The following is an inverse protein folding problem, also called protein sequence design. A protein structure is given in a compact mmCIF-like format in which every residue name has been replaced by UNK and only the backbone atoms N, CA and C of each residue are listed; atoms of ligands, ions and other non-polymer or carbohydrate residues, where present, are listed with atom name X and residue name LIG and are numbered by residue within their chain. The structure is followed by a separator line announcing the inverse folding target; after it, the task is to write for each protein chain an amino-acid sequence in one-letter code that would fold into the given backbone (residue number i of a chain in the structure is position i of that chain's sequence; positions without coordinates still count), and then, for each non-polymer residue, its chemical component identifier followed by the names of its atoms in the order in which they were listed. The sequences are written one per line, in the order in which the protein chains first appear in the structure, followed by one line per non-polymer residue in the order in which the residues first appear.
data_IF_083805468278
#
_entry.id   IF_083805468278
#
_cell.length_a   1.000
_cell.length_b   1.000
_cell.length_c   1.000
_cell.angle_alpha   90.00
_cell.angle_beta   90.00
_cell.angle_gamma   90.00
#
_symmetry.space_group_name_H-M   'P 1'
#
loop_
_entity.id
_entity.type
_entity.pdbx_description
1 polymer ?
#
# COMPACT_ATOMS: atom_id res chain seq x y z
N UNK A 1 -26.95 35.67 49.10
CA UNK A 1 -25.26 35.97 48.69
C UNK A 1 -24.98 34.73 47.28
N UNK A 2 -23.76 35.16 46.50
CA UNK A 2 -23.21 35.09 45.41
C UNK A 2 -22.74 33.81 45.26
N UNK A 3 -22.91 33.14 43.79
CA UNK A 3 -21.95 32.57 43.21
C UNK A 3 -20.86 31.92 43.19
N UNK A 4 -20.86 30.59 43.42
CA UNK A 4 -19.81 29.18 43.38
C UNK A 4 -19.79 28.57 41.92
N UNK A 5 -20.24 29.44 40.95
CA UNK A 5 -19.83 28.53 39.92
C UNK A 5 -19.05 28.96 38.44
N UNK A 6 -18.54 30.42 39.32
CA UNK A 6 -17.12 30.26 37.93
C UNK A 6 -15.69 29.86 37.81
N UNK A 7 -15.50 29.06 39.16
CA UNK A 7 -14.29 28.41 38.75
C UNK A 7 -13.99 26.80 38.13
N UNK A 8 -15.15 26.53 37.72
CA UNK A 8 -14.93 25.02 37.07
C UNK A 8 -14.86 25.36 35.96
N UNK A 9 -16.13 26.22 34.92
CA UNK A 9 -15.95 26.74 33.84
C UNK A 9 -14.95 26.93 33.49
N UNK A 10 -13.67 27.57 33.96
CA UNK A 10 -12.22 28.11 33.71
C UNK A 10 -11.51 27.45 33.83
N UNK A 11 -11.45 26.00 34.54
CA UNK A 11 -10.60 25.23 34.66
C UNK A 11 -11.03 24.11 33.16
N UNK A 12 -12.28 23.94 32.92
CA UNK A 12 -12.36 23.18 31.88
C UNK A 12 -12.02 24.20 30.49
N UNK A 13 -12.06 25.30 30.84
CA UNK A 13 -11.74 26.22 29.66
C UNK A 13 -10.09 26.60 29.56
N UNK A 14 -9.69 26.53 30.39
CA UNK A 14 -7.87 26.16 30.45
C UNK A 14 -7.68 24.57 29.90
N UNK A 15 -8.44 23.56 30.10
CA UNK A 15 -8.09 22.18 29.25
C UNK A 15 -8.40 22.30 28.39
N UNK A 16 -9.59 22.81 27.66
CA UNK A 16 -9.91 22.91 26.37
C UNK A 16 -9.13 23.56 25.14
N UNK A 17 -8.19 24.57 25.82
CA UNK A 17 -7.31 25.59 25.66
C UNK A 17 -5.95 24.89 25.47
N UNK A 18 -5.49 24.36 26.16
CA UNK A 18 -4.58 23.28 26.32
C UNK A 18 -4.37 22.15 25.07
N UNK A 19 -5.77 21.68 25.18
CA UNK A 19 -6.17 20.52 24.22
C UNK A 19 -6.00 20.60 22.84
N UNK A 20 -6.72 22.13 22.53
CA UNK A 20 -6.94 22.82 21.28
C UNK A 20 -5.33 23.07 20.63
N UNK A 21 -4.29 23.84 21.54
CA UNK A 21 -3.18 24.18 21.58
C UNK A 21 -2.30 22.88 20.90
N UNK A 22 -2.74 21.87 21.36
CA UNK A 22 -1.56 20.37 21.00
C UNK A 22 -2.27 19.84 19.20
N UNK A 23 -3.64 19.46 19.86
CA UNK A 23 -4.61 18.86 18.65
C UNK A 23 -5.13 19.74 17.69
N UNK A 24 -5.04 21.26 16.72
CA UNK A 24 -4.99 21.89 16.04
C UNK A 24 -3.80 21.81 15.23
N UNK A 25 -2.50 22.27 15.65
CA UNK A 25 -1.46 21.79 15.18
C UNK A 25 -1.38 20.32 14.29
N UNK A 26 -1.75 19.95 15.49
CA UNK A 26 -1.79 18.06 14.62
C UNK A 26 -2.25 17.76 13.63
N UNK A 27 -3.98 18.47 13.68
CA UNK A 27 -4.62 18.46 12.49
C UNK A 27 -4.51 18.95 11.60
N UNK A 28 -3.60 20.59 11.68
CA UNK A 28 -3.01 21.20 10.26
C UNK A 28 -1.93 20.54 9.85
N UNK A 29 -1.22 19.54 10.85
CA UNK A 29 -0.15 18.85 9.96
C UNK A 29 -0.45 17.70 9.16
N UNK A 30 -1.43 17.00 9.91
CA UNK A 30 -2.26 15.92 9.05
C UNK A 30 -2.73 16.48 7.71
N UNK A 31 -3.74 17.70 7.86
CA UNK A 31 -4.17 18.15 7.02
C UNK A 31 -3.53 18.58 5.67
N UNK A 32 -1.95 19.24 5.77
CA UNK A 32 -1.69 19.86 5.44
C UNK A 32 -0.97 19.27 3.73
N UNK A 33 -0.49 17.82 3.65
CA UNK A 33 -0.28 17.22 2.60
C UNK A 33 -1.57 16.91 1.61
N UNK A 34 -2.77 16.56 2.28
CA UNK A 34 -4.01 16.52 1.43
C UNK A 34 -4.18 17.87 0.94
N UNK A 35 -4.12 19.36 1.56
CA UNK A 35 -3.94 20.49 0.68
C UNK A 35 -3.07 20.47 -0.10
N UNK A 36 -1.92 20.20 -0.20
CA UNK A 36 -1.07 20.39 -0.86
C UNK A 36 -1.57 19.15 -2.37
N UNK A 37 -2.30 18.05 -2.08
CA UNK A 37 -1.95 17.34 -3.28
C UNK A 37 -3.32 18.07 -4.14
N UNK A 38 -4.44 18.54 -2.93
CA UNK A 38 -5.63 19.14 -4.02
C UNK A 38 -5.39 20.11 -5.12
N UNK A 39 -4.45 21.27 -4.36
CA UNK A 39 -3.69 22.37 -4.81
C UNK A 39 -2.70 22.40 -5.52
N UNK A 40 -1.80 21.28 -5.74
CA UNK A 40 -0.62 21.28 -6.88
C UNK A 40 -0.51 20.14 -7.27
N UNK A 41 -1.52 18.98 -7.65
CA UNK A 41 -1.26 17.64 -7.87
C UNK A 41 -2.38 17.52 -8.95
N UNK A 42 -2.86 18.71 -9.42
CA UNK A 42 -4.08 18.77 -10.60
C UNK A 42 -3.18 18.91 -12.20
N UNK A 43 -3.92 17.81 -12.80
CA UNK A 43 -3.31 17.93 -14.59
C UNK A 43 -3.71 19.95 -15.21
N UNK A 44 -2.99 20.34 -16.02
CA UNK A 44 -2.95 21.40 -16.87
C UNK A 44 -4.34 20.69 -18.05
N UNK A 45 -4.40 19.84 -18.47
CA UNK A 45 -5.26 18.77 -19.54
C UNK A 45 -5.60 17.82 -19.27
N UNK A 46 -6.64 17.83 -19.97
CA UNK A 46 -7.83 15.89 -19.97
C UNK A 46 -7.37 15.68 -21.29
N UNK A 47 -6.06 15.51 -21.61
CA UNK A 47 -5.94 14.94 -22.92
C UNK A 47 -5.77 13.73 -23.08
N UNK A 48 -6.48 12.55 -22.23
CA UNK A 48 -6.08 11.04 -22.66
C UNK A 48 -7.70 10.44 -22.05
N UNK A 49 -8.82 10.85 -22.19
CA UNK A 49 -9.98 10.28 -21.41
C UNK A 49 -10.33 9.29 -22.30
N UNK A 50 -10.71 8.16 -21.51
CA UNK A 50 -11.05 6.90 -22.12
C UNK A 50 -11.76 6.91 -23.26
N UNK A 51 -11.70 5.85 -24.49
CA UNK A 51 -12.46 5.69 -25.42
C UNK A 51 -13.42 4.94 -24.95
N UNK A 52 -15.25 4.89 -25.11
CA UNK A 52 -15.95 4.23 -25.19
C UNK A 52 -15.74 2.59 -25.07
N UNK A 53 -15.91 1.75 -23.81
CA UNK A 53 -15.58 0.34 -23.84
C UNK A 53 -16.01 -0.17 -25.34
N UNK A 54 -14.76 -1.09 -25.37
CA UNK A 54 -15.40 -1.60 -26.68
C UNK A 54 -16.41 -3.04 -26.85
N UNK A 55 -15.65 -3.77 -25.70
CA UNK A 55 -16.45 -4.83 -25.31
C UNK A 55 -17.91 -4.66 -23.95
N UNK A 56 -19.10 -5.72 -24.37
CA UNK A 56 -19.71 -5.21 -23.02
C UNK A 56 -19.34 -6.76 -22.05
N UNK A 57 -19.24 -5.84 -21.01
CA UNK A 57 -19.04 -6.45 -19.52
C UNK A 57 -19.77 -7.37 -19.19
N UNK A 58 -21.27 -7.42 -19.82
CA UNK A 58 -22.39 -7.98 -18.63
C UNK A 58 -23.10 -7.31 -17.58
N UNK A 59 -23.09 -5.40 -17.62
CA UNK A 59 -23.46 -4.84 -16.54
C UNK A 59 -22.56 -3.72 -16.31
N UNK A 60 -23.14 -2.57 -16.03
CA UNK A 60 -22.56 -1.10 -15.81
C UNK A 60 -21.20 -1.51 -14.15
N UNK A 61 -21.91 -2.45 -13.09
CA UNK A 61 -21.69 -2.84 -12.14
C UNK A 61 -19.93 -3.43 -12.24
N UNK A 62 -19.62 -4.00 -13.62
CA UNK A 62 -18.12 -4.42 -14.16
C UNK A 62 -17.34 -3.37 -14.07
N UNK A 63 -17.99 -1.90 -14.79
CA UNK A 63 -17.09 -1.02 -15.15
C UNK A 63 -16.67 -0.45 -14.02
N UNK A 64 -15.85 0.16 -14.43
CA UNK A 64 -14.68 1.16 -12.71
C UNK A 64 -14.09 2.49 -13.63
N UNK A 65 -13.76 3.29 -13.13
CA UNK A 65 -13.03 4.62 -13.04
C UNK A 65 -11.53 4.44 -13.77
N UNK A 66 -11.42 5.30 -15.09
CA UNK A 66 -9.64 4.86 -15.17
C UNK A 66 -8.88 5.24 -14.51
N UNK A 67 -9.49 6.63 -13.44
CA UNK A 67 -8.46 6.80 -12.79
C UNK A 67 -8.16 6.13 -11.17
N UNK A 68 -9.30 5.48 -10.94
CA UNK A 68 -9.27 4.25 -10.11
C UNK A 68 -7.87 3.32 -9.69
N UNK A 69 -7.46 3.21 -10.99
CA UNK A 69 -6.20 1.93 -11.38
C UNK A 69 -5.23 3.12 -10.87
N UNK A 70 -4.46 4.54 -11.58
CA UNK A 70 -4.06 4.98 -10.73
C UNK A 70 -3.95 5.45 -8.98
N UNK A 71 -5.14 5.28 -8.54
CA UNK A 71 -5.29 5.80 -7.15
C UNK A 71 -5.71 4.51 -6.02
N UNK A 72 -5.52 3.16 -6.81
CA UNK A 72 -5.20 1.74 -5.92
C UNK A 72 -3.74 1.84 -5.22
N UNK A 73 -2.61 2.77 -6.01
CA UNK A 73 -1.54 2.53 -5.90
C UNK A 73 -1.11 2.79 -4.60
N UNK A 74 -1.69 3.58 -3.98
CA UNK A 74 -1.56 4.56 -2.51
C UNK A 74 -1.71 3.20 -1.31
N UNK A 75 -2.83 2.71 -1.55
CA UNK A 75 -3.16 1.55 -0.66
C UNK A 75 -2.13 0.45 -0.64
N UNK A 76 -1.54 0.17 -1.91
CA UNK A 76 -0.30 -0.79 -2.16
C UNK A 76 0.67 -0.26 -1.70
N UNK A 77 1.11 1.60 -1.60
CA UNK A 77 2.36 1.48 -1.60
C UNK A 77 2.74 1.33 0.66
N UNK A 78 1.37 1.29 0.91
CA UNK A 78 1.72 0.79 2.32
C UNK A 78 2.35 -0.86 2.57
N UNK A 79 1.91 -1.42 1.61
CA UNK A 79 2.01 -3.21 1.72
C UNK A 79 3.58 -2.94 1.22
N UNK A 80 3.95 -2.37 0.19
CA UNK A 80 5.40 -2.23 -0.49
C UNK A 80 6.25 -1.66 0.35
N UNK A 81 5.70 -0.56 1.31
CA UNK A 81 6.54 0.10 2.54
C UNK A 81 7.25 -1.24 3.69
N UNK A 82 6.10 -1.71 4.00
CA UNK A 82 6.32 -2.89 4.86
C UNK A 82 7.25 -4.12 4.36
N UNK A 83 6.94 -4.48 3.24
CA UNK A 83 8.16 -5.33 2.78
C UNK A 83 9.32 -4.76 2.43
N UNK A 84 9.79 -3.39 2.38
CA UNK A 84 11.14 -2.58 2.01
C UNK A 84 11.48 -2.27 3.64
N UNK A 85 10.50 -2.29 4.72
CA UNK A 85 11.38 -2.02 5.97
C UNK A 85 11.49 -3.04 6.24
N UNK A 86 10.57 -4.85 6.45
CA UNK A 86 11.40 -5.87 6.82
C UNK A 86 12.73 -6.21 5.86
N UNK A 87 13.21 -5.65 4.72
CA UNK A 87 14.17 -6.27 3.85
C UNK A 87 15.15 -5.35 4.76
N UNK A 88 14.92 -3.96 5.02
CA UNK A 88 15.56 -3.30 5.75
C UNK A 88 16.25 -4.05 7.29
N UNK A 89 15.60 -4.28 7.84
CA UNK A 89 15.40 -4.99 8.93
C UNK A 89 16.19 -5.65 9.09
N UNK A 90 16.10 -7.13 8.10
CA UNK A 90 16.79 -8.36 7.78
C UNK A 90 18.13 -8.39 7.24
N UNK A 91 18.57 -6.72 6.74
CA UNK A 91 20.31 -6.73 6.85
C UNK A 91 20.74 -5.86 7.14
N UNK A 92 20.25 -4.86 8.44
CA UNK A 92 20.70 -4.32 9.82
C UNK A 92 19.51 -4.35 10.88
N UNK A 93 18.52 -3.33 11.08
CA UNK A 93 17.83 -3.49 11.82
C UNK A 93 17.02 -2.26 10.95
N UNK A 94 15.14 -2.35 11.65
CA UNK A 94 14.52 -1.46 11.79
C UNK A 94 15.07 -0.02 12.19
N UNK A 95 15.69 0.11 13.45
CA UNK A 95 16.65 1.60 13.14
C UNK A 95 17.19 2.15 11.84
N UNK A 96 17.00 1.55 10.44
CA UNK A 96 18.03 1.24 9.67
C UNK A 96 16.99 2.62 8.56
N UNK A 97 15.86 2.22 8.35
CA UNK A 97 15.05 2.66 7.76
C UNK A 97 14.69 4.01 7.78
N UNK A 98 14.48 4.18 6.71
CA UNK A 98 14.08 5.77 6.50
C UNK A 98 12.63 6.05 6.45
N UNK A 99 11.92 6.18 7.63
CA UNK A 99 10.57 6.23 8.20
C UNK A 99 10.20 7.50 7.03
N UNK A 100 10.99 8.95 7.31
CA UNK A 100 10.54 9.65 6.67
C UNK A 100 10.75 10.22 4.92
N UNK A 101 11.15 9.17 4.60
CA UNK A 101 12.14 9.41 3.35
C UNK A 101 10.49 8.02 2.69
N UNK A 102 10.18 7.14 3.42
CA UNK A 102 9.09 6.39 3.15
C UNK A 102 7.57 7.48 2.93
N UNK A 103 7.48 7.94 4.23
CA UNK A 103 5.76 9.13 4.17
C UNK A 103 6.30 9.87 3.23
N UNK A 104 7.57 10.91 2.75
CA UNK A 104 7.48 11.33 1.61
C UNK A 104 7.39 10.57 -0.12
N UNK A 105 7.56 9.55 0.22
CA UNK A 105 7.58 8.55 -0.97
C UNK A 105 6.28 8.53 -0.89
N UNK A 106 5.30 8.33 -0.27
CA UNK A 106 3.87 7.86 -0.18
C UNK A 106 3.33 9.50 -1.09
N UNK A 107 3.12 10.23 -0.17
CA UNK A 107 2.48 11.75 -0.59
C UNK A 107 2.96 11.95 -2.08
N UNK A 108 4.86 11.89 -2.76
CA UNK A 108 4.85 12.24 -3.93
C UNK A 108 4.19 11.15 -5.09
N UNK A 109 4.34 9.61 -4.43
CA UNK A 109 3.55 9.20 -5.64
C UNK A 109 1.55 9.59 -5.81
N UNK A 110 1.38 9.60 -4.50
CA UNK A 110 0.14 10.29 -4.70
C UNK A 110 -0.27 10.97 -5.18
N UNK A 111 0.84 12.36 -5.19
CA UNK A 111 0.88 13.76 -6.82
C UNK A 111 0.65 12.97 -7.75
N UNK A 112 2.01 12.54 -8.00
CA UNK A 112 1.93 12.16 -9.24
C UNK A 112 1.00 10.96 -9.85
N UNK A 113 0.42 10.28 -9.21
CA UNK A 113 -0.70 9.55 -9.55
C UNK A 113 -2.35 10.20 -9.68
N UNK A 114 -2.45 11.48 -9.00
CA UNK A 114 -3.70 11.82 -8.76
C UNK A 114 -3.42 12.67 -10.13
N UNK A 115 -2.19 13.38 -10.72
CA UNK A 115 -2.37 13.89 -11.92
C UNK A 115 -2.95 13.42 -13.39
N UNK A 116 -1.86 12.14 -13.18
CA UNK A 116 -2.14 11.07 -13.94
C UNK A 116 -3.61 10.60 -13.91
N UNK A 117 -4.26 10.61 -13.25
CA UNK A 117 -5.67 9.51 -12.75
C UNK A 117 -6.56 11.26 -13.41
N UNK A 118 -6.45 12.32 -13.50
CA UNK A 118 -6.90 13.72 -13.86
C UNK A 118 -6.58 13.65 -15.84
N UNK A 119 -5.50 13.13 -15.98
CA UNK A 119 -5.57 12.92 -17.49
C UNK A 119 -6.05 11.54 -18.36
N UNK A 120 -6.12 10.89 -17.60
CA UNK A 120 -6.86 9.84 -18.24
C UNK A 120 -8.24 9.20 -17.57
N UNK A 121 -8.98 9.99 -16.73
CA UNK A 121 -9.98 9.68 -16.75
C UNK A 121 -10.36 10.36 -14.71
N UNK A 122 -11.36 11.10 -14.59
CA UNK A 122 -11.47 11.34 -12.75
C UNK A 122 -11.57 10.19 -11.90
N UNK A 123 -10.70 9.80 -11.16
CA UNK A 123 -10.96 8.74 -9.98
C UNK A 123 -12.03 9.26 -9.39
N UNK A 124 -12.97 7.95 -8.76
CA UNK A 124 -13.83 8.33 -7.37
C UNK A 124 -13.60 9.20 -6.57
N UNK A 125 -14.56 9.63 -6.23
CA UNK A 125 -14.58 10.72 -4.75
C UNK A 125 -13.77 10.01 -3.57
N UNK A 126 -14.24 8.60 -3.29
CA UNK A 126 -14.62 7.66 -2.38
C UNK A 126 -13.18 7.37 -2.53
N UNK A 127 -12.22 6.94 -3.60
CA UNK A 127 -10.90 6.00 -4.09
C UNK A 127 -10.32 7.55 -3.31
N UNK A 128 -10.49 8.88 -3.70
CA UNK A 128 -9.43 9.50 -3.09
C UNK A 128 -9.55 10.07 -1.55
N UNK A 129 -10.82 10.05 -1.40
CA UNK A 129 -10.96 10.14 0.63
C UNK A 129 -10.13 8.84 1.11
N UNK A 130 -10.04 7.68 0.80
CA UNK A 130 -9.82 6.35 0.94
C UNK A 130 -8.39 6.65 1.05
N UNK A 131 -7.50 7.16 0.21
CA UNK A 131 -6.19 7.61 0.06
C UNK A 131 -5.88 8.48 0.72
N UNK A 132 -6.42 9.78 1.08
CA UNK A 132 -5.84 10.81 2.49
C UNK A 132 -6.05 9.98 3.61
N UNK A 133 -7.11 9.27 4.19
CA UNK A 133 -7.22 8.47 5.34
C UNK A 133 -5.91 7.52 5.62
N UNK A 134 -5.89 6.91 3.93
CA UNK A 134 -4.49 6.00 4.58
C UNK A 134 -3.20 6.81 4.42
N UNK A 135 -3.11 7.89 3.89
CA UNK A 135 -1.83 8.66 4.02
C UNK A 135 -1.75 9.08 5.11
N UNK A 136 -2.66 9.69 5.84
CA UNK A 136 -2.48 10.01 7.12
C UNK A 136 -2.17 9.26 8.33
N UNK A 137 -3.00 7.89 8.33
CA UNK A 137 -2.58 6.87 8.99
C UNK A 137 -1.48 6.52 8.89
N UNK A 138 -0.44 6.30 8.06
CA UNK A 138 0.16 5.63 7.47
C UNK A 138 1.72 6.58 7.97
N UNK A 139 1.43 8.07 7.81
CA UNK A 139 1.96 8.87 7.97
C UNK A 139 2.09 9.25 9.77
N UNK A 140 0.98 9.12 10.05
CA UNK A 140 1.15 9.06 12.03
C UNK A 140 1.87 7.76 12.34
N UNK A 141 1.62 6.59 11.80
CA UNK A 141 2.00 5.40 12.23
C UNK A 141 3.53 5.13 12.17
N UNK A 142 4.07 5.52 10.89
CA UNK A 142 5.73 5.89 10.23
C UNK A 142 6.48 6.81 11.33
N UNK A 143 5.98 8.28 11.59
CA UNK A 143 6.16 9.01 12.65
C UNK A 143 6.61 8.63 13.87
N UNK A 144 5.39 7.93 14.10
CA UNK A 144 5.66 7.54 15.56
C UNK A 144 6.36 6.03 15.63
N UNK A 145 7.07 4.93 14.84
CA UNK A 145 7.71 4.14 14.94
C UNK A 145 8.83 4.57 14.40
N UNK A 146 9.27 5.33 13.87
CA UNK A 146 10.39 6.17 13.35
C UNK A 146 10.93 6.64 14.84
N UNK A 147 10.15 7.53 15.00
CA UNK A 147 10.45 8.17 16.43
C UNK A 147 11.38 7.43 17.41
N UNK A 148 10.67 6.54 17.62
CA UNK A 148 10.91 5.56 19.00
C UNK A 148 12.23 4.74 17.91
N UNK A 149 12.11 4.35 16.84
CA UNK A 149 13.53 3.25 16.23
C UNK A 149 14.28 3.91 15.76
N UNK A 150 14.28 5.39 15.82
CA UNK A 150 15.42 5.77 15.64
C UNK A 150 16.38 6.94 16.49
N UNK A 151 15.60 6.55 17.82
CA UNK A 151 15.52 6.87 19.04
C UNK A 151 16.00 5.62 19.94
N UNK A 152 15.58 5.41 20.77
CA UNK A 152 15.59 4.48 21.80
C UNK A 152 16.10 3.18 21.10
N UNK A 153 15.03 2.80 19.80
CA UNK A 153 15.52 1.42 19.40
C UNK A 153 16.95 1.62 18.95
N UNK A 154 17.32 2.89 18.11
CA UNK A 154 18.64 2.96 17.76
C UNK A 154 20.15 2.48 19.06
N UNK A 155 19.62 3.21 19.99
CA UNK A 155 20.52 3.37 21.08
C UNK A 155 20.51 1.97 21.39
N UNK A 156 19.39 1.44 21.48
CA UNK A 156 19.83 -0.29 21.87
C UNK A 156 20.00 -0.99 21.23
N UNK A 157 20.08 -0.68 20.19
CA UNK A 157 20.33 -2.27 19.31
C UNK A 157 21.87 -1.83 18.76
N UNK A 158 22.24 -0.43 18.85
CA UNK A 158 23.98 0.16 19.15
C UNK A 158 24.44 -0.93 20.40
N UNK A 159 24.58 -0.71 21.34
CA UNK A 159 24.14 -1.14 22.57
C UNK A 159 24.22 -2.69 22.85
N UNK A 160 23.24 -3.29 21.58
CA UNK A 160 23.47 -4.82 21.61
C UNK A 160 24.99 -5.38 20.77
N UNK A 161 25.51 -4.67 19.92
CA UNK A 161 26.19 -4.36 18.69
C UNK A 161 25.75 -5.54 17.84
N UNK A 162 26.42 -6.54 17.09
CA UNK A 162 25.90 -6.99 15.59
C UNK A 162 25.29 -8.18 15.80
N UNK A 163 25.09 -9.17 17.21
CA UNK A 163 24.70 -10.16 17.28
C UNK A 163 22.77 -9.72 17.91
N UNK A 164 22.04 -10.36 17.10
CA UNK A 164 20.54 -10.56 17.16
C UNK A 164 20.62 -10.54 18.50
N UNK A 165 19.40 -10.19 19.40
CA UNK A 165 18.67 -11.08 20.74
C UNK A 165 17.17 -11.97 20.27
N UNK A 166 17.08 -12.65 20.75
CA UNK A 166 16.16 -13.06 20.23
C UNK A 166 14.60 -12.79 19.69
N UNK A 167 14.24 -11.70 20.71
CA UNK A 167 13.30 -10.26 20.58
C UNK A 167 13.85 -9.76 19.72
N UNK A 168 14.33 -9.77 18.61
CA UNK A 168 14.82 -8.80 17.45
C UNK A 168 14.76 -10.02 16.12
N UNK A 169 15.33 -11.01 16.44
CA UNK A 169 14.72 -12.23 15.54
C UNK A 169 13.35 -12.42 15.44
N UNK A 170 12.58 -12.56 16.39
CA UNK A 170 11.42 -12.21 16.53
C UNK A 170 10.39 -11.57 15.77
N UNK A 171 10.37 -9.77 15.98
CA UNK A 171 10.50 -8.75 15.40
C UNK A 171 10.08 -9.36 14.08
N UNK A 172 11.45 -9.38 13.33
CA UNK A 172 12.19 -9.69 11.99
C UNK A 172 11.11 -10.59 11.51
N UNK A 173 10.68 -11.24 12.11
CA UNK A 173 9.70 -12.70 11.26
C UNK A 173 8.20 -12.49 11.51
N UNK A 174 8.02 -11.60 12.37
CA UNK A 174 6.45 -10.91 12.14
C UNK A 174 6.69 -10.01 11.17
N UNK A 175 7.46 -8.77 11.29
CA UNK A 175 7.53 -7.84 10.22
C UNK A 175 7.26 -8.27 8.78
N UNK A 176 8.11 -10.11 8.56
CA UNK A 176 8.19 -10.66 7.10
C UNK A 176 6.70 -11.16 6.69
N UNK A 177 6.24 -11.57 7.82
CA UNK A 177 5.07 -12.40 7.45
C UNK A 177 4.16 -11.85 7.80
N UNK A 178 3.97 -10.43 8.64
CA UNK A 178 3.08 -9.45 8.30
C UNK A 178 3.13 -8.50 6.49
N UNK A 179 4.14 -8.11 6.29
CA UNK A 179 4.27 -7.70 4.82
C UNK A 179 3.64 -8.71 3.80
N UNK A 180 3.76 -9.88 4.24
CA UNK A 180 3.51 -11.52 3.14
C UNK A 180 1.86 -11.04 3.34
N UNK A 181 1.59 -10.92 4.51
CA UNK A 181 -0.15 -10.61 4.94
C UNK A 181 -0.72 -9.82 4.01
N UNK A 182 -0.14 -8.68 3.98
CA UNK A 182 -0.98 -7.60 3.70
C UNK A 182 -1.30 -7.49 1.61
N UNK A 183 -0.47 -8.44 1.39
CA UNK A 183 -0.65 -8.73 -0.03
C UNK A 183 -2.27 -9.04 -0.78
N UNK A 184 -2.45 -9.61 0.30
CA UNK A 184 -4.28 -10.44 -0.29
C UNK A 184 -4.95 -9.70 1.11
N UNK A 185 -4.73 -9.75 2.24
CA UNK A 185 -5.71 -9.88 3.58
C UNK A 185 -6.00 -8.64 3.90
N UNK A 186 -6.48 -8.18 4.53
CA UNK A 186 -6.51 -7.01 5.41
C UNK A 186 -5.80 -6.67 6.27
N UNK A 187 -5.23 -5.32 6.56
CA UNK A 187 -4.26 -5.76 8.14
C UNK A 187 -4.73 -5.99 9.43
N UNK A 188 -6.01 -5.39 9.35
CA UNK A 188 -6.80 -5.93 11.08
C UNK A 188 -7.17 -6.79 11.30
N UNK A 189 -7.19 -8.33 10.29
CA UNK A 189 -7.07 -9.60 10.38
C UNK A 189 -6.25 -10.24 10.06
N UNK A 190 -4.78 -9.53 10.74
CA UNK A 190 -3.36 -9.85 10.90
C UNK A 190 -3.47 -10.85 12.72
N UNK A 191 -2.90 -11.32 13.20
CA UNK A 191 -3.56 -11.74 14.43
C UNK A 191 -2.53 -11.33 15.59
N UNK A 192 -2.30 -10.03 15.51
CA UNK A 192 -1.83 -9.10 15.94
C UNK A 192 -1.24 -9.81 18.22
N UNK A 193 -2.59 -9.88 18.33
CA UNK A 193 -2.95 -10.63 20.25
C UNK A 193 -2.03 -11.79 20.29
N UNK A 194 -2.26 -12.65 18.85
CA UNK A 194 -1.45 -13.87 19.15
C UNK A 194 -0.17 -13.82 19.41
N UNK A 195 0.85 -13.07 18.23
CA UNK A 195 1.93 -12.83 18.06
C UNK A 195 2.18 -12.12 19.59
N UNK A 196 1.74 -11.18 19.96
CA UNK A 196 1.95 -10.58 21.39
C UNK A 196 1.84 -11.70 22.43
N UNK A 197 1.58 -12.70 22.48
CA UNK A 197 1.13 -13.90 23.40
C UNK A 197 2.60 -14.84 23.06
N UNK A 198 3.03 -14.66 21.38
CA UNK A 198 3.88 -15.60 21.60
C UNK A 198 5.58 -15.22 21.54
N UNK A 199 5.37 -13.20 21.70
CA UNK A 199 6.66 -13.12 21.92
C UNK A 199 6.81 -12.97 23.43
N UNK A 200 6.03 -12.99 24.29
CA UNK A 200 6.16 -13.21 25.97
C UNK A 200 6.39 -14.91 26.05
N UNK A 201 5.82 -15.97 25.44
CA UNK A 201 5.32 -17.54 25.86
C UNK A 201 6.93 -18.02 25.42
N UNK A 202 7.74 -17.49 23.84
CA UNK A 202 8.03 -18.23 23.22
C UNK A 202 9.57 -17.55 22.79
N UNK A 203 9.87 -16.57 23.01
CA UNK A 203 11.34 -16.01 22.46
C UNK A 203 11.82 -15.90 24.27
N UNK A 204 12.80 -16.49 24.23
CA UNK A 204 14.10 -16.38 25.01
C UNK A 204 14.16 -14.87 25.88
N UNK A 205 14.34 -14.38 26.79
CA UNK A 205 14.98 -13.28 27.71
C UNK A 205 16.28 -13.35 27.99
N UNK A 206 16.51 -12.07 27.30
CA UNK A 206 17.88 -11.34 28.36
C UNK A 206 19.42 -12.66 27.58
N UNK A 207 18.98 -12.89 26.65
CA UNK A 207 19.86 -13.78 25.72
C UNK A 207 20.66 -12.10 24.98
N UNK A 208 21.80 -12.36 24.56
CA UNK A 208 23.17 -11.22 24.10
C UNK A 208 22.85 -9.89 24.84
N UNK A 209 21.00 -9.57 25.22
CA UNK A 209 21.55 -8.04 25.81
C UNK A 209 20.41 -8.18 26.71
N UNK A 210 20.18 -7.89 27.84
CA UNK A 210 19.07 -7.54 28.58
C UNK A 210 18.48 -6.09 28.43
N UNK A 211 19.15 -5.22 28.54
CA UNK A 211 18.90 -3.90 27.81
C UNK A 211 18.19 -4.17 26.63
N UNK A 212 18.72 -4.66 25.27
CA UNK A 212 17.86 -4.51 24.14
C UNK A 212 16.73 -5.43 24.44
N UNK A 213 16.36 -6.94 25.05
CA UNK A 213 15.55 -7.41 24.79
C UNK A 213 14.36 -7.18 26.47
N UNK A 214 14.42 -6.35 27.31
CA UNK A 214 13.71 -5.37 27.97
C UNK A 214 12.94 -4.22 26.92
N UNK A 215 13.77 -3.60 26.21
CA UNK A 215 13.65 -2.23 25.17
C UNK A 215 12.41 -3.05 24.49
N UNK A 216 12.42 -4.01 23.74
CA UNK A 216 12.28 -4.80 22.46
C UNK A 216 10.86 -4.94 23.43
N UNK A 217 10.94 -5.87 24.39
CA UNK A 217 9.55 -6.18 24.55
C UNK A 217 8.40 -5.76 25.22
N UNK A 218 9.35 -4.35 25.82
CA UNK A 218 8.35 -2.90 26.00
C UNK A 218 7.50 -2.51 24.79
N UNK A 219 8.70 -2.17 23.41
CA UNK A 219 8.15 -1.81 22.41
C UNK A 219 7.13 -2.45 21.88
N UNK A 220 7.31 -3.64 21.01
CA UNK A 220 6.41 -4.78 20.71
C UNK A 220 5.62 -5.21 21.08
N UNK A 221 5.22 -4.47 22.83
CA UNK A 221 4.14 -4.92 23.46
C UNK A 221 3.16 -4.11 22.85
N UNK A 222 3.59 -2.33 23.28
CA UNK A 222 2.84 -1.52 22.75
C UNK A 222 2.47 -1.40 21.35
N UNK A 223 3.52 -2.06 20.29
CA UNK A 223 2.99 -2.03 18.69
C UNK A 223 2.03 -2.58 18.86
N UNK A 224 2.04 -4.17 19.39
CA UNK A 224 1.20 -5.24 18.67
C UNK A 224 -0.12 -4.96 19.35
N UNK A 225 -0.13 -4.89 20.66
CA UNK A 225 -1.10 -4.48 21.66
C UNK A 225 -2.24 -3.73 21.14
N UNK A 226 -1.58 -2.08 20.28
CA UNK A 226 -2.21 -1.41 19.99
C UNK A 226 -2.63 -1.46 18.53
N UNK A 227 -2.42 -2.24 17.82
CA UNK A 227 -2.68 -2.67 16.72
C UNK A 227 -3.85 -3.87 16.45
N UNK A 228 -3.60 -4.84 18.06
CA UNK A 228 -4.45 -5.21 18.46
C UNK A 228 -6.09 -4.79 18.72
N UNK A 229 -5.45 -3.94 19.45
CA UNK A 229 -7.13 -3.46 19.81
C UNK A 229 -7.56 -2.24 18.76
N UNK A 230 -6.77 -1.64 17.72
CA UNK A 230 -7.16 -0.94 16.72
C UNK A 230 -7.76 -1.78 16.03
N UNK A 231 -7.08 -3.18 15.21
CA UNK A 231 -7.58 -4.71 14.72
C UNK A 231 -9.08 -4.94 14.91
N UNK A 232 -9.57 -4.95 16.15
CA UNK A 232 -10.84 -5.37 16.58
C UNK A 232 -11.85 -3.99 16.48
N UNK A 233 -11.60 -2.60 16.79
CA UNK A 233 -12.40 -1.76 16.43
C UNK A 233 -12.44 -1.30 14.87
N UNK A 234 -11.48 -1.56 14.16
CA UNK A 234 -11.79 -1.23 12.92
C UNK A 234 -12.74 -2.87 12.05
N UNK A 235 -12.55 -3.80 12.59
CA UNK A 235 -12.74 -5.15 12.13
C UNK A 235 -14.21 -4.81 12.25
N UNK A 236 -14.88 -4.59 13.38
CA UNK A 236 -16.03 -4.98 13.68
C UNK A 236 -16.96 -3.98 12.64
N UNK A 237 -16.23 -2.30 12.37
CA UNK A 237 -16.96 -1.70 10.99
C UNK A 237 -16.76 -2.05 9.55
N UNK A 238 -15.32 -3.12 9.44
CA UNK A 238 -15.74 -3.11 8.17
C UNK A 238 -16.38 -4.29 7.38
N UNK A 239 -17.05 -4.70 8.36
CA UNK A 239 -18.45 -6.05 7.78
C UNK A 239 -19.20 -5.56 7.10
N UNK A 240 -19.38 -4.16 7.54
CA UNK A 240 -20.45 -3.31 6.65
C UNK A 240 -20.44 -3.36 5.41
N UNK A 241 -19.54 -3.29 4.40
CA UNK A 241 -19.41 -3.48 2.86
C UNK A 241 -18.29 -4.06 2.60
N UNK A 242 -18.42 -5.06 2.14
CA UNK A 242 -17.72 -6.39 1.58
C UNK A 242 -17.39 -5.73 0.36
N UNK A 243 -15.79 -5.48 0.07
CA UNK A 243 -15.06 -5.15 -1.00
C UNK A 243 -15.87 -6.16 -2.36
N UNK A 244 -15.74 -5.61 -3.59
CA UNK A 244 -15.72 -6.76 -4.27
C UNK A 244 -14.59 -7.56 -4.96
N UNK A 245 -14.76 -8.55 -4.49
CA UNK A 245 -13.53 -9.36 -4.80
C UNK A 245 -13.19 -9.86 -6.06
N UNK A 246 -14.04 -9.47 -7.24
CA UNK A 246 -14.00 -10.42 -8.46
C UNK A 246 -13.98 -8.94 -9.36
N UNK A 247 -13.26 -9.01 -10.87
CA UNK A 247 -12.91 -7.93 -11.88
C UNK A 247 -13.36 -8.78 -13.17
N UNK A 248 -14.02 -8.19 -14.27
CA UNK A 248 -14.01 -8.94 -15.14
C UNK A 248 -12.89 -8.08 -16.31
N UNK A 249 -12.08 -8.80 -16.98
CA UNK A 249 -11.24 -8.47 -18.28
C UNK A 249 -11.89 -9.55 -19.49
N UNK A 250 -11.14 -8.52 -20.53
CA UNK A 250 -11.32 -9.25 -22.18
C UNK A 250 -9.95 -9.41 -22.52
N UNK A 251 -9.84 -10.75 -22.71
CA UNK A 251 -8.91 -10.80 -23.30
C UNK A 251 -8.54 -12.09 -24.49
N UNK A 252 -7.56 -12.05 -25.77
CA UNK A 252 -7.20 -12.61 -26.57
C UNK A 252 -6.48 -13.92 -26.70
N UNK A 253 -6.70 -15.31 -27.05
CA UNK A 253 -5.88 -16.36 -26.81
C UNK A 253 -5.40 -16.56 -25.48
N UNK A 254 -3.99 -16.86 -25.13
CA UNK A 254 -3.48 -17.69 -24.05
C UNK A 254 -4.17 -19.06 -22.95
N UNK A 255 -5.13 -19.09 -23.14
CA UNK A 255 -6.07 -20.40 -22.61
C UNK A 255 -6.62 -19.95 -21.65
N UNK A 256 -7.40 -19.27 -21.20
CA UNK A 256 -7.57 -18.98 -20.24
C UNK A 256 -8.56 -19.84 -18.97
N UNK A 257 -9.00 -21.13 -20.04
CA UNK A 257 -9.56 -22.22 -19.06
C UNK A 257 -8.10 -23.10 -18.30
N UNK A 258 -6.93 -22.94 -18.84
CA UNK A 258 -5.38 -23.35 -18.58
C UNK A 258 -5.91 -22.69 -16.71
N UNK A 259 -6.40 -21.83 -15.99
CA UNK A 259 -6.04 -21.29 -14.75
C UNK A 259 -7.42 -21.81 -14.13
N UNK A 260 -7.57 -22.43 -12.69
CA UNK A 260 -8.70 -22.72 -12.27
C UNK A 260 -9.75 -21.23 -11.31
N UNK A 261 -8.67 -20.54 -11.96
CA UNK A 261 -9.36 -19.31 -10.98
C UNK A 261 -10.20 -18.15 -12.05
N UNK A 262 -10.13 -18.45 -13.12
CA UNK A 262 -10.28 -18.17 -14.21
C UNK A 262 -12.10 -18.83 -14.57
N UNK A 263 -13.00 -17.40 -15.08
CA UNK A 263 -14.26 -18.23 -15.29
C UNK A 263 -14.54 -17.91 -16.89
N UNK A 264 -14.58 -18.12 -17.65
CA UNK A 264 -14.92 -17.62 -18.64
C UNK A 264 -16.44 -17.48 -18.78
N UNK A 265 -16.89 -15.96 -19.20
CA UNK A 265 -18.65 -15.81 -19.17
C UNK A 265 -18.84 -15.74 -20.40
N UNK A 266 -18.15 -15.57 -21.70
CA UNK A 266 -18.33 -15.32 -23.22
C UNK A 266 -17.13 -15.30 -23.88
N UNK A 267 -17.37 -15.77 -24.95
CA UNK A 267 -16.52 -15.25 -26.21
C UNK A 267 -17.60 -14.61 -27.12
N UNK A 268 -16.65 -13.58 -28.29
CA UNK A 268 -17.30 -12.54 -28.70
C UNK A 268 -16.64 -13.24 -30.14
N UNK A 269 -17.46 -12.62 -31.31
CA UNK A 269 -17.12 -13.10 -32.64
C UNK A 269 -16.02 -12.76 -32.68
N UNK A 270 -15.04 -11.63 -33.02
CA UNK A 270 -13.96 -11.06 -32.74
C UNK A 270 -13.01 -12.36 -32.27
N UNK A 271 -13.11 -13.34 -31.62
CA UNK A 271 -12.32 -14.07 -30.93
C UNK A 271 -12.06 -13.82 -29.46
N UNK A 272 -12.48 -12.31 -28.86
CA UNK A 272 -11.93 -12.07 -27.66
C UNK A 272 -12.66 -13.00 -26.63
N UNK A 273 -12.05 -12.90 -25.35
CA UNK A 273 -13.53 -13.53 -24.40
C UNK A 273 -13.23 -13.12 -23.22
N UNK A 274 -14.85 -12.63 -22.71
CA UNK A 274 -14.46 -12.37 -21.15
C UNK A 274 -14.48 -13.19 -20.35
N UNK A 275 -13.75 -12.96 -19.36
CA UNK A 275 -13.12 -13.74 -18.30
C UNK A 275 -13.65 -12.87 -16.94
N UNK A 276 -13.67 -13.70 -16.00
CA UNK A 276 -14.12 -13.22 -14.52
C UNK A 276 -12.70 -13.67 -13.86
N UNK A 277 -12.17 -12.98 -13.15
CA UNK A 277 -11.22 -13.42 -12.20
C UNK A 277 -10.97 -12.69 -10.39
N UNK A 278 -10.40 -13.32 -9.54
CA UNK A 278 -10.21 -12.66 -8.45
C UNK A 278 -9.26 -11.11 -8.77
N UNK A 279 -9.43 -10.23 -7.68
CA UNK A 279 -8.71 -9.12 -8.00
C UNK A 279 -7.64 -9.38 -7.12
N UNK A 280 -6.97 -8.31 -7.01
CA UNK A 280 -5.70 -7.99 -6.12
C UNK A 280 -4.26 -8.99 -6.86
N UNK A 281 -3.42 -9.41 -5.74
CA UNK A 281 -2.56 -10.02 -6.40
C UNK A 281 -2.47 -11.20 -7.44
N UNK A 282 -3.83 -11.88 -6.91
CA UNK A 282 -4.03 -13.43 -7.99
C UNK A 282 -4.37 -12.42 -9.59
N UNK A 283 -4.96 -11.01 -9.76
CA UNK A 283 -5.09 -10.88 -10.76
C UNK A 283 -3.92 -10.68 -11.69
N UNK A 284 -2.85 -9.94 -10.61
CA UNK A 284 -1.64 -9.87 -11.77
C UNK A 284 -1.16 -10.88 -11.94
N UNK A 285 -1.11 -12.05 -10.72
CA UNK A 285 -0.44 -13.51 -11.98
C UNK A 285 -1.24 -14.29 -12.59
N UNK A 286 -2.67 -14.05 -12.82
CA UNK A 286 -3.94 -14.08 -13.70
C UNK A 286 -2.88 -13.76 -15.45
N UNK A 287 -2.78 -12.64 -15.34
CA UNK A 287 -2.80 -11.60 -16.78
C UNK A 287 -1.33 -12.16 -16.81
N UNK A 288 -0.02 -12.36 -15.86
CA UNK A 288 1.38 -12.67 -15.87
C UNK A 288 1.15 -14.13 -16.82
N UNK A 289 0.24 -15.21 -16.23
CA UNK A 289 -0.24 -16.42 -16.84
C UNK A 289 -0.76 -16.39 -18.12
N UNK A 290 -1.39 -15.41 -18.57
CA UNK A 290 -2.08 -15.32 -19.71
C UNK A 290 -0.94 -15.18 -20.46
N UNK A 291 -0.23 -14.20 -20.36
CA UNK A 291 0.71 -13.27 -21.05
C UNK A 291 1.79 -14.68 -21.52
N UNK A 292 2.24 -15.48 -20.31
CA UNK A 292 3.17 -16.44 -20.91
C UNK A 292 2.62 -17.65 -21.94
N UNK A 293 1.34 -17.64 -21.67
CA UNK A 293 0.99 -18.72 -22.77
C UNK A 293 0.75 -18.24 -24.34
N UNK A 294 1.30 -16.78 -24.12
CA UNK A 294 0.62 -15.94 -25.79
C UNK A 294 -0.56 -15.52 -25.64
N UNK A 295 -1.11 -14.85 -24.95
CA UNK A 295 -2.20 -14.38 -24.99
C UNK A 295 -2.43 -12.71 -24.57
N UNK A 296 -3.03 -12.00 -24.91
CA UNK A 296 -3.24 -10.91 -25.04
C UNK A 296 -4.29 -10.21 -23.95
N UNK A 297 -4.49 -9.24 -23.36
CA UNK A 297 -5.50 -8.66 -22.21
C UNK A 297 -6.50 -6.96 -23.50
N UNK A 298 -7.02 -6.95 -23.54
CA UNK A 298 -7.71 -6.02 -24.26
C UNK A 298 -8.39 -4.99 -23.29
N UNK A 299 -8.65 -5.50 -22.59
CA UNK A 299 -9.56 -4.25 -21.13
C UNK A 299 -9.74 -4.99 -20.14
N UNK A 300 -9.58 -4.20 -19.10
CA UNK A 300 -9.84 -4.82 -17.62
C UNK A 300 -11.09 -3.81 -17.21
N UNK A 301 -12.06 -4.03 -16.51
CA UNK A 301 -13.01 -3.27 -15.94
C UNK A 301 -13.34 -1.96 -17.10
N UNK A 302 -13.12 -2.31 -18.56
CA UNK A 302 -13.71 -1.26 -19.57
C UNK A 302 -12.97 -0.46 -19.95
N UNK A 303 -12.09 -0.64 -19.11
CA UNK A 303 -10.15 0.72 -19.55
C UNK A 303 -9.27 -0.27 -20.65
N UNK A 304 -8.95 0.27 -21.19
CA UNK A 304 -7.98 0.52 -21.63
C UNK A 304 -6.36 0.49 -21.62
N UNK A 305 -6.71 1.29 -20.34
CA UNK A 305 -5.19 1.77 -19.85
C UNK A 305 -4.94 1.39 -18.18
N UNK A 306 -3.53 1.32 -17.32
CA UNK A 306 -3.61 0.72 -16.42
C UNK A 306 -2.68 1.19 -15.82
N UNK A 307 -2.72 1.77 -14.83
CA UNK A 307 -0.88 1.97 -13.75
C UNK A 307 -0.86 0.36 -13.59
N UNK A 308 0.40 -0.07 -13.36
CA UNK A 308 1.43 -0.91 -13.26
C UNK A 308 2.10 -0.15 -12.54
N UNK A 309 3.30 -1.30 -11.70
CA UNK A 309 4.32 -1.74 -10.82
C UNK A 309 5.98 -2.32 -11.50
N UNK A 310 6.60 -1.76 -11.61
CA UNK A 310 7.89 -2.81 -11.92
C UNK A 310 9.28 -2.61 -11.17
N UNK A 311 9.51 -3.30 -10.58
CA UNK A 311 10.68 -3.35 -10.09
C UNK A 311 12.14 -3.48 -11.01
N UNK A 312 12.47 -2.82 -11.21
CA UNK A 312 13.91 -2.58 -11.79
C UNK A 312 15.32 -1.79 -11.40
N UNK A 313 15.79 -2.50 -12.20
CA UNK A 313 17.51 -1.55 -11.67
C UNK A 313 17.40 -0.13 -12.11
N UNK A 314 18.06 0.64 -11.43
CA UNK A 314 18.40 2.20 -11.63
C UNK A 314 19.19 2.40 -13.26
N UNK A 315 18.32 3.39 -14.05
CA UNK A 315 18.29 3.68 -15.17
C UNK A 315 17.82 2.71 -15.95
N UNK A 316 17.50 1.61 -16.34
CA UNK A 316 16.87 0.52 -17.05
C UNK A 316 15.77 1.23 -17.70
N UNK A 317 15.19 1.16 -18.95
CA UNK A 317 14.37 1.99 -19.64
C UNK A 317 13.43 0.78 -19.72
N UNK A 318 11.81 0.66 -19.87
CA UNK A 318 10.72 0.42 -19.78
C UNK A 318 9.75 0.56 -20.82
N UNK A 319 9.17 -0.10 -21.43
CA UNK A 319 7.91 0.49 -22.33
C UNK A 319 7.03 0.95 -21.35
N UNK A 320 6.28 2.15 -21.63
CA UNK A 320 4.86 3.00 -20.80
C UNK A 320 5.59 4.19 -20.67
N UNK A 321 4.41 5.04 -19.87
CA UNK A 321 4.63 6.70 -19.61
C UNK A 321 5.00 6.59 -18.28
N UNK A 322 6.39 6.97 -17.69
CA UNK A 322 6.36 7.18 -16.36
C UNK A 322 5.68 7.88 -15.44
N UNK A 323 4.94 7.39 -14.45
CA UNK A 323 4.26 7.92 -13.49
C UNK A 323 5.08 8.79 -12.38
N UNK A 324 5.81 7.69 -11.62
CA UNK A 324 6.66 7.79 -10.47
C UNK A 324 7.39 6.78 -10.61
N UNK A 325 8.79 7.31 -9.44
CA UNK A 325 10.11 6.27 -9.21
C UNK A 325 10.34 6.68 -7.86
N UNK A 326 10.40 5.25 -7.33
CA UNK A 326 10.71 5.54 -6.29
C UNK A 326 11.20 4.56 -5.50
N UNK A 327 12.65 4.83 -4.75
CA UNK A 327 13.90 3.98 -4.66
C UNK A 327 13.63 3.01 -3.96
N UNK A 328 13.76 1.65 -3.44
CA UNK A 328 13.98 0.59 -2.63
C UNK A 328 15.03 0.52 -1.70
N UNK A 329 14.61 1.20 0.02
CA UNK A 329 15.43 1.14 0.60
C UNK A 329 16.53 -0.22 1.06
N UNK A 330 15.87 -1.26 1.03
CA UNK A 330 16.21 -2.72 0.87
C UNK A 330 17.07 -3.14 -0.13
N UNK A 331 17.15 -2.89 -1.16
CA UNK A 331 17.81 -3.01 -2.19
C UNK A 331 18.34 -1.72 -3.28
N UNK A 332 19.74 -1.21 -2.66
CA UNK A 332 20.34 0.03 -3.16
C UNK A 332 20.88 -0.46 -4.44
N UNK A 333 20.33 0.51 -5.80
CA UNK A 333 20.21 0.62 -7.09
C UNK A 333 19.22 -0.21 -7.89
N UNK A 334 18.10 -0.13 -6.66
CA UNK A 334 17.12 -0.29 -7.62
C UNK A 334 15.86 0.63 -7.57
N UNK A 335 14.66 0.25 -7.89
CA UNK A 335 13.48 1.28 -7.99
C UNK A 335 12.22 0.64 -8.50
N UNK A 336 11.33 0.82 -7.88
CA UNK A 336 10.00 0.68 -8.16
C UNK A 336 9.59 1.90 -9.34
N UNK A 337 9.14 1.35 -10.17
CA UNK A 337 8.38 2.22 -11.31
C UNK A 337 7.36 2.18 -11.45
N UNK A 338 6.56 3.71 -11.35
CA UNK A 338 5.21 3.26 -12.09
C UNK A 338 4.72 3.85 -13.28
N UNK A 339 4.10 2.78 -14.00
CA UNK A 339 4.15 2.91 -15.49
C UNK A 339 2.36 3.29 -15.81
N UNK A 340 2.33 4.22 -16.14
CA UNK A 340 0.83 4.39 -17.23
C UNK A 340 1.18 3.84 -18.63
N UNK A 341 0.60 2.17 -18.63
CA UNK A 341 0.29 1.16 -19.49
C UNK A 341 -0.65 1.05 -20.63
N UNK A 342 -0.70 0.76 -21.85
CA UNK A 342 -1.80 0.00 -22.40
C UNK A 342 -2.03 -0.86 -22.14
N UNK A 343 -3.47 -1.19 -21.90
CA UNK A 343 -3.51 -3.04 -21.62
C UNK A 343 -2.96 -3.77 -22.31
N UNK A 344 -3.15 -3.77 -23.97
CA UNK A 344 -2.90 -4.91 -24.77
C UNK A 344 -1.20 -4.75 -24.60
N UNK A 345 -0.73 -3.60 -24.43
CA UNK A 345 1.19 -4.15 -24.13
C UNK A 345 1.29 -4.36 -22.61
N UNK A 346 0.53 -5.12 -21.60
CA UNK A 346 1.04 -5.80 -20.84
C UNK A 346 1.86 -6.51 -21.24
N UNK A 347 1.49 -7.77 -21.85
CA UNK A 347 2.22 -8.85 -22.20
C UNK A 347 3.74 -8.47 -22.55
N UNK A 348 3.95 -7.59 -23.49
CA UNK A 348 5.16 -6.85 -24.06
C UNK A 348 5.96 -5.92 -23.05
N UNK A 349 5.25 -5.24 -22.06
CA UNK A 349 6.21 -4.92 -21.24
C UNK A 349 6.56 -6.34 -20.22
N UNK A 350 5.78 -6.76 -19.91
CA UNK A 350 6.21 -7.85 -19.18
C UNK A 350 7.71 -8.76 -19.57
N UNK A 351 7.39 -9.38 -20.79
CA UNK A 351 8.60 -9.67 -21.67
C UNK A 351 10.17 -9.09 -21.89
N UNK A 352 9.86 -7.58 -21.89
CA UNK A 352 10.80 -6.46 -21.94
C UNK A 352 11.47 -6.13 -20.70
N UNK A 353 10.62 -5.99 -19.63
CA UNK A 353 10.96 -5.62 -18.16
C UNK A 353 11.80 -6.91 -18.10
N UNK A 354 11.64 -8.19 -18.24
CA UNK A 354 12.31 -8.99 -17.91
C UNK A 354 13.58 -9.59 -18.53
N UNK A 355 13.52 -9.19 -19.71
CA UNK A 355 15.01 -8.77 -20.65
C UNK A 355 15.94 -7.97 -20.40
N UNK A 356 15.15 -6.80 -19.44
CA UNK A 356 16.24 -5.73 -18.79
C UNK A 356 16.45 -6.05 -17.09
N UNK A 357 16.21 -7.59 -17.15
CA UNK A 357 16.59 -7.63 -15.59
C UNK A 357 15.75 -7.29 -14.32
N UNK A 358 14.78 -6.51 -14.79
CA UNK A 358 13.56 -6.17 -14.15
C UNK A 358 12.47 -7.10 -13.81
N UNK A 359 11.31 -6.83 -12.85
CA UNK A 359 10.48 -7.68 -12.58
C UNK A 359 9.09 -7.03 -12.45
N UNK A 360 8.30 -7.49 -13.45
CA UNK A 360 6.95 -7.25 -13.16
C UNK A 360 6.32 -7.24 -11.67
N UNK A 361 5.93 -6.49 -11.19
CA UNK A 361 5.74 -6.60 -9.41
C UNK A 361 3.76 -6.47 -9.35
N UNK A 362 2.98 -5.60 -10.42
CA UNK A 362 2.00 -5.49 -9.69
C UNK A 362 1.04 -4.60 -10.66
N UNK A 363 -0.31 -5.05 -11.03
CA UNK A 363 -0.74 -4.08 -12.36
C UNK A 363 -1.97 -3.70 -11.59
N UNK A 364 -2.16 -2.63 -10.96
CA UNK A 364 -3.46 -2.06 -10.05
C UNK A 364 -4.62 -1.79 -10.79
N UNK A 365 -5.54 -2.39 -10.24
CA UNK A 365 -7.11 -2.67 -10.32
C UNK A 365 -7.83 -1.42 -10.43
N UNK A 366 -8.43 -1.28 -10.82
CA UNK A 366 -9.84 0.28 -10.58
C UNK A 366 -10.40 0.07 -9.49
#
# INVERSE_FOLDING_TARGET
MAGRAPRMKRRRWRWARRIALVVLPLLLLAAAPVVVVEQRCVAESTDRAPPAPRYDLGGAEWRRAAGDSFLTYPEWFIVHAYEDMAGVARQASESSFDYLASIAGFWRSLCNATREAARTGAATADQKTTNYVIGISFTAEMAVIGAYERSIGALTAWARGPRRTPEDEFALRVAEDYATFLRQVPWYEYPFATELSRLWEETPYGEVSVLRSTERRAWLSALYGGRAAYAVAIGALAGASPAALRIRSVVMGGQPEADPRITVLRRFEDGATLIETPRYRALTQILAGIAERGGEVREIAGNPRILVTVVAPDGAALPGDPVFALPIQSRPGWRRLGLDVAVPDLARLMREAAAAGASFEHAYDY
#
